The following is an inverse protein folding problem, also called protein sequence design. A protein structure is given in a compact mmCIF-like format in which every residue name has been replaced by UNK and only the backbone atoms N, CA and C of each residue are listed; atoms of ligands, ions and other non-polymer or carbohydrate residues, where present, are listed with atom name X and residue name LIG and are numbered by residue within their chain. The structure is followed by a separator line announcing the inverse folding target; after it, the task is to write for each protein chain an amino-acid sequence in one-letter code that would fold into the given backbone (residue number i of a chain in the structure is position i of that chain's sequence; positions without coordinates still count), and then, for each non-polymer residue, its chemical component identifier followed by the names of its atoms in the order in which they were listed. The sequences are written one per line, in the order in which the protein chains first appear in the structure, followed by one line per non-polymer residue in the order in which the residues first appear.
data_IF_413588372402
#
_entry.id   IF_413588372402
#
_cell.length_a   1.000
_cell.length_b   1.000
_cell.length_c   1.000
_cell.angle_alpha   90.00
_cell.angle_beta   90.00
_cell.angle_gamma   90.00
#
_symmetry.space_group_name_H-M   'P 1'
#
loop_
_entity.id
_entity.type
_entity.pdbx_description
1 polymer ?
#
# COMPACT_ATOMS: atom_id res chain seq x y z
N UNK A 1 62.75 18.17 -7.86
CA UNK A 1 63.32 18.75 -8.69
C UNK A 1 62.29 20.13 -7.96
N UNK A 2 63.12 20.89 -6.95
CA UNK A 2 63.41 22.74 -7.16
C UNK A 2 62.50 23.20 -8.18
N UNK A 3 61.72 24.47 -7.57
CA UNK A 3 62.34 26.08 -7.33
C UNK A 3 61.35 26.02 -5.80
N UNK A 4 62.16 26.44 -4.67
CA UNK A 4 62.71 27.60 -4.25
C UNK A 4 62.35 29.18 -4.57
N UNK A 5 62.06 29.90 -3.64
CA UNK A 5 61.36 31.51 -3.37
C UNK A 5 60.97 31.81 -2.44
N UNK A 6 61.51 31.96 -1.53
CA UNK A 6 61.33 32.79 -0.27
C UNK A 6 61.42 34.12 -0.37
N UNK A 7 61.52 35.07 0.02
CA UNK A 7 61.55 36.75 0.44
C UNK A 7 60.71 37.09 1.84
N UNK A 8 61.24 36.56 2.69
CA UNK A 8 61.17 37.71 4.00
C UNK A 8 61.68 38.83 4.21
N UNK A 9 60.58 39.64 4.84
CA UNK A 9 61.09 40.87 5.35
C UNK A 9 59.96 41.58 6.78
N UNK A 10 60.65 41.13 7.82
CA UNK A 10 59.93 42.35 9.64
C UNK A 10 60.11 43.19 9.10
N UNK A 11 59.14 44.25 9.73
CA UNK A 11 59.74 44.91 10.99
C UNK A 11 58.52 45.24 11.74
N UNK A 12 59.44 45.25 13.16
CA UNK A 12 59.00 45.02 14.23
C UNK A 12 58.40 46.31 14.69
N UNK A 13 57.16 46.21 15.76
CA UNK A 13 56.89 46.97 17.24
C UNK A 13 56.72 48.26 16.87
N UNK A 14 55.50 48.65 17.50
CA UNK A 14 55.22 49.44 18.82
C UNK A 14 54.05 49.30 19.54
N UNK A 15 53.97 49.02 20.80
CA UNK A 15 52.76 49.44 21.68
C UNK A 15 51.91 50.69 21.64
N UNK A 16 50.93 50.17 22.14
CA UNK A 16 49.65 50.88 23.45
C UNK A 16 49.41 52.42 22.83
N UNK A 17 47.87 52.09 22.34
CA UNK A 17 46.61 52.87 23.82
C UNK A 17 45.72 52.15 23.62
N UNK A 18 45.01 52.21 24.95
CA UNK A 18 43.31 51.66 24.82
C UNK A 18 42.67 53.05 24.46
N UNK A 19 41.90 52.98 23.70
CA UNK A 19 40.43 54.05 23.84
C UNK A 19 39.62 53.18 23.68
N UNK A 20 38.67 53.22 24.62
CA UNK A 20 37.53 52.64 24.81
C UNK A 20 36.14 53.59 23.57
N UNK A 21 35.86 52.94 22.31
CA UNK A 21 34.52 54.09 21.86
C UNK A 21 33.75 52.61 22.07
N UNK A 22 32.80 52.88 22.62
CA UNK A 22 31.92 51.80 22.04
C UNK A 22 31.00 52.11 20.59
N UNK A 23 31.08 50.88 20.05
CA UNK A 23 30.02 50.70 18.61
C UNK A 23 29.33 49.80 19.64
N UNK A 24 28.22 50.39 19.84
CA UNK A 24 26.65 49.43 19.53
C UNK A 24 26.77 49.03 18.47
N UNK A 25 26.87 48.03 17.83
CA UNK A 25 26.76 47.11 16.43
C UNK A 25 25.79 46.65 17.03
N UNK A 26 24.45 47.95 16.52
CA UNK A 26 22.61 47.67 16.08
C UNK A 26 22.53 46.45 15.10
N UNK A 27 22.51 44.97 15.73
CA UNK A 27 22.57 43.99 15.26
C UNK A 27 20.97 44.11 14.76
N UNK A 28 20.91 44.88 13.23
CA UNK A 28 20.07 45.69 11.79
C UNK A 28 20.25 43.43 11.25
N UNK A 29 20.08 42.35 11.92
CA UNK A 29 19.59 40.96 11.72
C UNK A 29 18.28 41.71 11.01
N UNK A 30 18.35 41.78 9.58
CA UNK A 30 16.87 42.39 8.25
C UNK A 30 16.35 40.66 9.37
N UNK A 31 15.37 40.82 10.29
CA UNK A 31 14.18 39.94 10.55
C UNK A 31 13.57 39.99 9.17
N UNK A 32 14.22 39.12 8.19
CA UNK A 32 13.12 38.32 6.70
C UNK A 32 12.27 37.85 7.43
N UNK A 33 10.67 38.39 7.49
CA UNK A 33 9.74 37.91 8.03
C UNK A 33 9.40 36.80 7.24
N UNK A 34 10.09 35.57 7.56
CA UNK A 34 9.60 34.34 7.09
C UNK A 34 8.20 33.99 6.97
N UNK A 35 7.90 35.07 6.19
CA UNK A 35 6.56 34.76 5.35
C UNK A 35 5.75 33.04 5.17
N UNK A 36 5.89 32.26 5.68
CA UNK A 36 5.12 31.35 5.29
C UNK A 36 3.86 30.83 4.32
N UNK A 37 4.27 31.68 3.48
CA UNK A 37 3.49 32.22 2.01
C UNK A 37 3.19 31.39 0.95
N UNK A 38 4.30 30.80 0.70
CA UNK A 38 4.67 29.80 -0.63
C UNK A 38 4.57 28.41 -0.46
N UNK A 39 3.84 27.65 -2.01
CA UNK A 39 3.79 26.89 -2.19
C UNK A 39 5.56 25.24 -2.27
N UNK A 40 6.09 26.17 -2.39
CA UNK A 40 7.76 25.90 -2.14
C UNK A 40 7.73 25.47 -0.72
N UNK A 41 7.29 26.44 0.02
CA UNK A 41 7.64 25.93 1.28
C UNK A 41 6.87 25.23 2.20
N UNK A 42 5.09 24.73 1.15
CA UNK A 42 4.72 23.75 2.13
C UNK A 42 5.47 22.29 1.61
N UNK A 43 5.65 22.26 0.11
CA UNK A 43 6.75 21.52 -0.26
C UNK A 43 7.75 20.82 0.36
N UNK A 44 8.69 22.09 0.87
CA UNK A 44 9.66 21.84 1.52
C UNK A 44 9.63 21.36 3.21
N UNK A 45 7.94 21.52 3.46
CA UNK A 45 7.98 20.88 4.95
C UNK A 45 7.10 19.33 4.59
N UNK A 46 6.16 19.04 3.67
CA UNK A 46 6.42 17.88 2.70
C UNK A 46 7.86 16.83 2.89
N UNK A 47 8.58 17.69 2.79
CA UNK A 47 10.19 16.58 2.26
C UNK A 47 10.71 16.70 3.22
N UNK A 48 9.98 17.30 4.86
CA UNK A 48 10.98 17.21 5.91
C UNK A 48 9.91 16.37 7.13
N UNK A 49 8.66 15.67 6.87
CA UNK A 49 8.17 14.84 7.00
C UNK A 49 6.91 15.96 8.38
N UNK A 50 6.92 17.11 8.20
CA UNK A 50 6.16 18.12 8.59
C UNK A 50 4.68 18.21 8.17
N UNK A 51 3.95 17.25 8.00
CA UNK A 51 2.61 17.01 7.49
C UNK A 51 1.50 18.20 8.10
N UNK A 52 1.50 17.89 9.18
CA UNK A 52 0.73 18.75 10.00
C UNK A 52 0.19 20.53 9.96
N UNK A 53 2.10 20.35 9.60
CA UNK A 53 2.30 21.92 9.67
C UNK A 53 2.19 22.64 8.25
N UNK A 54 2.47 21.51 7.07
CA UNK A 54 2.22 21.76 6.12
C UNK A 54 0.52 22.40 5.30
N UNK A 55 -0.36 21.00 6.35
CA UNK A 55 -2.03 21.19 6.27
C UNK A 55 -2.58 22.18 6.80
N UNK A 56 -1.62 22.84 8.23
CA UNK A 56 -1.99 23.76 8.57
C UNK A 56 -1.74 25.29 8.44
N UNK A 57 -0.35 25.69 7.21
CA UNK A 57 -0.40 26.75 6.46
C UNK A 57 -1.30 26.69 5.42
N UNK A 58 -1.84 25.39 4.52
CA UNK A 58 -2.69 25.38 3.35
C UNK A 58 -3.79 25.83 3.97
N UNK A 59 -4.54 25.15 5.46
CA UNK A 59 -5.86 26.13 5.75
C UNK A 59 -5.70 27.54 5.80
N UNK A 60 -4.87 27.82 6.35
CA UNK A 60 -4.63 29.48 7.02
C UNK A 60 -4.39 30.48 6.26
N UNK A 61 -3.66 29.94 5.13
CA UNK A 61 -3.12 31.23 3.96
C UNK A 61 -3.70 30.51 2.19
N UNK A 62 -4.58 29.54 2.10
CA UNK A 62 -5.35 29.15 0.69
C UNK A 62 -6.09 30.58 1.17
N UNK A 63 -6.09 30.79 -0.51
CA UNK A 63 -7.35 32.52 -0.87
C UNK A 63 -8.08 31.50 -1.25
N UNK A 64 -8.94 32.29 -1.48
CA UNK A 64 -10.87 31.48 -1.47
C UNK A 64 -10.64 30.94 -3.11
N UNK A 65 -11.43 30.56 -3.38
CA UNK A 65 -11.66 29.79 -4.95
C UNK A 65 -11.70 31.18 -5.68
N UNK A 66 -12.93 32.55 -5.34
CA UNK A 66 -13.61 33.42 -6.15
C UNK A 66 -12.79 34.80 -6.37
N UNK A 67 -11.60 34.15 -5.51
CA UNK A 67 -10.50 35.62 -5.51
C UNK A 67 -9.60 35.40 -6.49
N UNK A 68 -9.01 33.82 -6.40
CA UNK A 68 -7.51 33.45 -6.62
C UNK A 68 -7.98 32.09 -7.62
N UNK A 69 -8.48 31.12 -8.47
CA UNK A 69 -9.00 29.83 -8.63
C UNK A 69 -7.45 29.35 -8.84
N UNK A 70 -6.76 29.95 -9.89
CA UNK A 70 -5.21 28.98 -9.90
C UNK A 70 -4.65 29.01 -9.46
N UNK A 71 -4.93 30.13 -8.04
CA UNK A 71 -3.59 29.61 -6.85
C UNK A 71 -4.24 28.80 -6.03
N UNK A 72 -5.32 29.02 -5.41
CA UNK A 72 -6.43 28.15 -4.96
C UNK A 72 -6.60 26.59 -5.39
N UNK A 73 -6.59 26.07 -6.81
CA UNK A 73 -5.88 24.95 -7.64
C UNK A 73 -5.18 24.45 -7.56
N UNK A 74 -3.78 25.21 -7.42
CA UNK A 74 -2.50 25.06 -6.44
C UNK A 74 -2.09 24.02 -5.93
N UNK A 75 -2.96 25.16 -4.68
CA UNK A 75 -2.57 24.41 -3.28
C UNK A 75 -3.27 23.47 -3.34
N UNK A 76 -4.92 23.42 -3.58
CA UNK A 76 -5.27 22.29 -3.50
C UNK A 76 -5.19 20.84 -3.82
N UNK A 77 -4.24 20.83 -5.78
CA UNK A 77 -3.46 19.96 -5.54
C UNK A 77 -2.22 19.33 -4.92
N UNK A 78 -2.07 20.51 -4.08
CA UNK A 78 -0.68 19.73 -2.86
C UNK A 78 -1.44 19.08 -1.97
N UNK A 79 -2.93 19.98 -1.42
CA UNK A 79 -3.64 19.28 -0.20
C UNK A 79 -3.93 17.54 -0.79
N UNK A 80 -4.22 17.31 -1.91
CA UNK A 80 -4.67 16.54 -2.42
C UNK A 80 -3.44 15.28 -2.32
N UNK A 81 -2.29 15.86 -3.05
CA UNK A 81 -0.97 14.88 -2.27
C UNK A 81 -0.16 14.65 -1.60
N UNK A 82 -0.28 15.55 -0.36
CA UNK A 82 -0.10 15.44 1.16
C UNK A 82 -1.21 14.09 1.75
N UNK A 83 -2.52 14.30 1.34
CA UNK A 83 -3.42 13.30 1.99
C UNK A 83 -2.95 11.83 0.86
N UNK A 84 -2.86 11.75 -0.24
CA UNK A 84 -2.32 10.73 -1.23
C UNK A 84 -0.89 10.25 -0.07
N UNK A 85 0.37 11.14 -0.38
CA UNK A 85 1.27 10.26 0.62
C UNK A 85 0.92 9.63 1.57
N UNK A 86 0.22 9.98 2.79
CA UNK A 86 0.29 9.92 3.76
C UNK A 86 -1.00 8.88 4.58
N UNK A 87 -1.78 8.45 3.14
CA UNK A 87 -2.88 7.57 2.91
C UNK A 87 -3.81 8.41 3.97
N UNK A 88 -4.33 9.42 4.08
CA UNK A 88 -5.60 10.07 4.60
C UNK A 88 -6.47 10.33 4.28
N UNK A 89 -7.22 8.51 3.72
CA UNK A 89 -8.11 8.51 2.26
C UNK A 89 -8.94 9.56 2.99
N UNK A 90 -9.87 9.37 4.33
CA UNK A 90 -10.94 9.69 4.69
C UNK A 90 -11.17 11.19 4.21
N UNK A 91 -10.09 12.02 5.01
CA UNK A 91 -9.70 13.42 4.27
C UNK A 91 -9.76 13.81 3.11
N UNK A 92 -9.33 12.90 2.44
CA UNK A 92 -9.03 13.44 1.27
C UNK A 92 -10.93 12.99 0.50
N UNK A 93 -11.42 12.46 0.66
CA UNK A 93 -12.46 11.47 0.16
C UNK A 93 -13.63 13.04 0.60
N UNK A 94 -13.44 13.61 1.84
CA UNK A 94 -14.46 14.41 2.48
C UNK A 94 -13.87 15.79 2.17
N UNK A 95 -13.18 15.86 1.33
CA UNK A 95 -12.39 17.48 1.08
C UNK A 95 -12.97 17.35 -0.41
N UNK A 96 -12.99 16.03 -1.16
CA UNK A 96 -13.73 16.55 -2.66
C UNK A 96 -15.12 16.47 -2.68
N UNK A 97 -15.63 15.86 -1.80
CA UNK A 97 -17.52 15.36 -1.07
C UNK A 97 -18.05 17.09 -1.45
N UNK A 98 -17.00 17.49 -0.20
CA UNK A 98 -17.51 19.41 0.05
C UNK A 98 -17.06 20.26 -0.81
N UNK A 99 -16.87 20.30 -2.49
CA UNK A 99 -16.42 21.47 -2.86
C UNK A 99 -17.76 21.89 -3.32
N UNK A 100 -17.97 23.08 -3.13
CA UNK A 100 -19.01 23.92 -3.60
C UNK A 100 -19.23 23.86 -5.18
N UNK A 101 -20.44 24.14 -5.51
CA UNK A 101 -20.86 23.84 -7.33
C UNK A 101 -20.29 24.96 -7.71
N UNK A 102 -19.79 26.30 -7.17
CA UNK A 102 -19.35 27.62 -7.39
C UNK A 102 -17.85 27.13 -7.70
N UNK A 103 -17.25 25.90 -7.50
CA UNK A 103 -15.91 25.96 -7.87
C UNK A 103 -15.63 25.10 -8.84
N UNK A 104 -16.74 24.99 -9.83
CA UNK A 104 -16.71 24.19 -11.24
C UNK A 104 -16.61 25.27 -12.34
N UNK A 105 -15.10 25.72 -12.18
CA UNK A 105 -14.72 26.06 -13.83
C UNK A 105 -13.76 25.60 -14.66
N UNK A 106 -12.96 24.27 -14.44
CA UNK A 106 -12.50 23.71 -15.23
C UNK A 106 -12.78 22.30 -14.99
N UNK A 107 -13.60 21.67 -15.98
CA UNK A 107 -13.74 20.00 -15.87
C UNK A 107 -12.69 19.04 -16.03
N UNK A 108 -11.63 19.46 -16.04
CA UNK A 108 -10.45 18.66 -16.15
C UNK A 108 -10.08 18.61 -14.13
N UNK A 109 -9.91 20.13 -13.87
CA UNK A 109 -9.51 19.86 -12.35
C UNK A 109 -10.68 19.08 -11.49
N UNK A 110 -11.77 19.22 -11.90
CA UNK A 110 -12.94 18.14 -11.28
C UNK A 110 -13.20 16.64 -11.51
N UNK A 111 -12.85 16.72 -12.69
CA UNK A 111 -12.41 14.99 -12.96
C UNK A 111 -11.57 14.56 -12.53
N UNK A 112 -10.21 15.25 -12.69
CA UNK A 112 -8.71 14.56 -11.97
C UNK A 112 -9.64 14.51 -10.11
N UNK A 113 -9.44 15.58 -9.35
CA UNK A 113 -9.76 15.56 -8.13
C UNK A 113 -11.00 13.96 -7.59
N UNK A 114 -11.92 14.41 -7.90
CA UNK A 114 -13.27 13.45 -8.04
C UNK A 114 -12.10 11.94 -8.10
N UNK A 115 -11.11 11.94 -9.15
CA UNK A 115 -11.09 10.69 -9.68
C UNK A 115 -10.35 10.01 -8.79
N UNK A 116 -9.51 11.05 -7.87
CA UNK A 116 -8.44 10.90 -6.34
C UNK A 116 -9.77 10.82 -5.23
N UNK A 117 -10.65 11.21 -5.58
CA UNK A 117 -11.52 10.83 -4.61
C UNK A 117 -12.24 9.49 -4.06
N UNK A 118 -12.11 9.00 -5.68
CA UNK A 118 -12.85 7.53 -6.03
C UNK A 118 -11.84 6.66 -5.60
N UNK A 119 -10.36 6.95 -5.74
CA UNK A 119 -9.60 5.88 -4.87
C UNK A 119 -9.49 5.86 -4.07
N UNK A 120 -9.66 6.90 -3.59
CA UNK A 120 -9.69 7.13 -1.49
C UNK A 120 -10.65 6.45 -1.36
N UNK A 121 -12.06 6.37 -1.40
CA UNK A 121 -12.92 5.49 -1.16
C UNK A 121 -12.81 4.20 -1.71
N UNK A 122 -12.03 4.00 -2.69
CA UNK A 122 -11.74 2.37 -2.64
C UNK A 122 -10.67 1.53 -1.47
N UNK A 123 -9.93 2.62 -1.55
CA UNK A 123 -9.17 2.69 -0.59
C UNK A 123 -9.10 2.08 1.19
N UNK A 124 -10.54 2.80 1.27
CA UNK A 124 -10.83 3.08 2.54
C UNK A 124 -12.31 1.36 2.10
N UNK A 125 -12.60 0.49 1.78
CA UNK A 125 -13.23 -0.14 1.12
C UNK A 125 -14.75 -0.14 0.73
N UNK A 126 -14.98 1.67 0.78
CA UNK A 126 -16.11 1.99 0.85
C UNK A 126 -16.77 2.05 -1.51
N UNK A 127 -16.58 0.90 -1.65
CA UNK A 127 -16.41 0.88 -3.26
C UNK A 127 -17.76 1.18 -3.48
N UNK A 128 -19.03 0.99 -3.12
CA UNK A 128 -20.15 1.88 -3.22
C UNK A 128 -20.45 3.07 -3.82
N UNK A 129 -19.43 3.91 -2.68
CA UNK A 129 -19.56 5.14 -2.83
C UNK A 129 -18.39 5.74 -3.74
N UNK A 130 -17.62 5.09 -3.62
CA UNK A 130 -16.68 4.96 -5.18
C UNK A 130 -17.09 5.40 -6.54
N UNK A 131 -17.87 4.11 -6.86
CA UNK A 131 -18.89 4.00 -7.89
C UNK A 131 -19.71 5.21 -8.01
N UNK A 132 -20.55 5.69 -6.86
CA UNK A 132 -21.56 6.70 -7.20
C UNK A 132 -20.88 8.00 -7.85
N UNK A 133 -19.68 7.90 -7.22
CA UNK A 133 -18.41 8.66 -7.52
C UNK A 133 -18.29 8.62 -9.11
N UNK A 134 -17.93 7.94 -9.79
CA UNK A 134 -17.38 7.78 -11.12
C UNK A 134 -18.42 7.43 -11.90
N UNK A 135 -19.41 7.08 -11.62
CA UNK A 135 -20.88 7.22 -12.43
C UNK A 135 -21.27 8.42 -12.71
N UNK A 136 -21.05 9.72 -11.59
CA UNK A 136 -21.42 10.63 -11.96
C UNK A 136 -20.12 11.70 -12.69
N UNK A 137 -19.02 11.34 -12.54
CA UNK A 137 -18.29 11.95 -13.34
C UNK A 137 -18.24 11.53 -14.89
N UNK A 138 -18.76 10.01 -15.12
CA UNK A 138 -19.00 9.46 -15.97
C UNK A 138 -19.97 10.80 -17.05
N UNK A 139 -21.42 10.42 -16.48
CA UNK A 139 -22.86 11.43 -16.96
C UNK A 139 -22.61 12.87 -16.99
N UNK A 140 -21.49 13.29 -15.96
CA UNK A 140 -21.49 15.22 -15.88
C UNK A 140 -20.68 15.49 -16.69
N UNK A 141 -19.40 14.83 -17.45
CA UNK A 141 -17.69 14.89 -17.90
C UNK A 141 -18.56 15.49 -19.35
N UNK A 142 -17.71 16.69 -19.89
CA UNK A 142 -17.86 16.50 -21.38
C UNK A 142 -17.08 15.65 -22.48
N UNK A 143 -17.56 15.75 -23.42
CA UNK A 143 -16.42 14.80 -24.08
C UNK A 143 -15.37 14.74 -24.05
N UNK A 144 -14.16 15.84 -23.97
CA UNK A 144 -12.71 16.11 -23.99
C UNK A 144 -12.58 14.89 -22.50
N UNK A 145 -12.83 15.52 -21.44
CA UNK A 145 -12.85 14.42 -20.06
C UNK A 145 -13.22 13.22 -20.42
N UNK A 146 -14.27 12.56 -20.97
CA UNK A 146 -14.29 11.28 -21.33
C UNK A 146 -13.46 10.76 -21.92
N UNK A 147 -12.95 11.56 -23.30
CA UNK A 147 -12.00 10.65 -23.96
C UNK A 147 -10.50 10.78 -23.34
N UNK A 148 -10.24 11.41 -22.79
CA UNK A 148 -8.66 11.18 -21.44
C UNK A 148 -9.42 10.08 -20.58
N UNK A 149 -10.40 10.00 -19.83
CA UNK A 149 -10.23 9.19 -18.20
C UNK A 149 -11.47 8.34 -18.63
N UNK A 150 -12.13 7.96 -19.84
CA UNK A 150 -12.77 6.94 -19.18
C UNK A 150 -12.12 5.37 -19.59
N UNK A 151 -11.12 5.30 -19.85
CA UNK A 151 -10.49 3.84 -19.01
C UNK A 151 -9.58 3.87 -17.88
N UNK A 152 -9.29 4.73 -17.28
CA UNK A 152 -9.56 5.19 -15.51
C UNK A 152 -10.68 4.69 -14.91
N UNK A 153 -11.23 5.49 -15.36
CA UNK A 153 -12.94 5.30 -14.67
C UNK A 153 -13.53 3.78 -15.08
N UNK A 154 -13.04 3.16 -16.07
CA UNK A 154 -14.02 1.91 -15.93
C UNK A 154 -12.44 1.27 -15.23
N UNK A 155 -11.68 1.23 -15.65
CA UNK A 155 -10.80 0.23 -14.36
C UNK A 155 -11.11 0.74 -13.17
N UNK A 156 -11.45 1.58 -12.45
CA UNK A 156 -11.96 2.01 -11.03
C UNK A 156 -13.33 1.38 -10.74
N UNK A 157 -14.14 1.43 -11.64
CA UNK A 157 -15.61 0.73 -11.94
C UNK A 157 -15.08 -1.19 -11.46
N UNK A 158 -14.04 -1.60 -12.54
CA UNK A 158 -13.87 -3.26 -12.15
C UNK A 158 -13.01 -3.41 -10.72
N UNK A 159 -12.38 -2.42 -10.50
CA UNK A 159 -11.93 -2.60 -9.12
C UNK A 159 -12.69 -2.39 -8.02
N UNK A 160 -13.79 -1.54 -8.42
CA UNK A 160 -14.81 -1.25 -7.01
C UNK A 160 -15.54 -3.25 -7.28
N UNK A 161 -16.21 -3.47 -7.94
CA UNK A 161 -16.91 -4.98 -8.16
C UNK A 161 -16.14 -5.60 -7.32
N UNK A 162 -14.72 -5.90 -7.71
CA UNK A 162 -13.67 -7.02 -6.75
C UNK A 162 -13.66 -6.72 -5.52
N UNK A 163 -14.12 -5.16 -5.19
CA UNK A 163 -13.94 -4.83 -3.55
C UNK A 163 -15.40 -5.17 -2.64
N UNK A 164 -15.94 -5.16 -3.35
CA UNK A 164 -17.45 -5.50 -2.87
C UNK A 164 -17.93 -6.58 -3.54
N UNK A 165 -17.00 -7.82 -3.07
CA UNK A 165 -16.93 -9.13 -3.87
C UNK A 165 -17.93 -9.39 -5.16
N UNK A 166 -18.59 -8.30 -5.87
CA UNK A 166 -19.46 -8.51 -7.23
C UNK A 166 -18.45 -9.36 -8.32
N UNK A 167 -18.34 -10.50 -7.85
CA UNK A 167 -16.75 -10.94 -9.26
C UNK A 167 -16.99 -11.32 -9.95
N UNK A 168 -18.75 -11.77 -10.12
CA UNK A 168 -19.35 -12.07 -11.65
C UNK A 168 -19.83 -10.85 -12.44
N UNK A 169 -19.55 -9.23 -11.85
CA UNK A 169 -20.04 -8.29 -12.44
C UNK A 169 -18.46 -7.85 -12.98
N UNK A 170 -17.37 -8.18 -12.13
CA UNK A 170 -15.99 -7.75 -12.03
C UNK A 170 -15.73 -8.48 -13.53
N UNK A 171 -16.00 -9.66 -13.60
CA UNK A 171 -15.73 -10.51 -14.93
C UNK A 171 -16.47 -9.89 -15.82
N UNK A 172 -17.31 -9.48 -16.34
CA UNK A 172 -17.88 -9.05 -17.38
C UNK A 172 -17.71 -7.63 -17.58
N UNK A 173 -17.68 -6.91 -16.94
CA UNK A 173 -16.93 -5.31 -16.88
C UNK A 173 -15.18 -5.45 -17.33
N UNK A 174 -14.32 -6.59 -16.96
CA UNK A 174 -13.43 -6.44 -17.54
C UNK A 174 -13.09 -7.10 -18.59
N UNK A 175 -14.04 -7.46 -19.76
CA UNK A 175 -14.46 -8.41 -20.76
C UNK A 175 -14.73 -7.81 -21.67
N UNK A 176 -15.92 -6.37 -21.24
CA UNK A 176 -16.07 -5.65 -21.69
C UNK A 176 -14.73 -4.65 -22.04
N UNK A 177 -14.45 -4.23 -20.93
CA UNK A 177 -13.13 -3.18 -21.44
C UNK A 177 -12.16 -3.87 -22.06
N UNK A 178 -11.47 -4.69 -22.26
CA UNK A 178 -11.20 -5.85 -23.31
C UNK A 178 -11.30 -5.77 -24.62
N UNK A 179 -12.71 -5.62 -24.82
CA UNK A 179 -13.36 -5.57 -25.96
C UNK A 179 -13.21 -3.67 -26.62
N UNK A 180 -13.15 -3.12 -25.12
CA UNK A 180 -13.59 -1.67 -25.97
C UNK A 180 -12.12 -0.83 -26.37
N UNK A 181 -10.92 -1.57 -25.39
CA UNK A 181 -9.36 -1.10 -25.49
C UNK A 181 -8.79 -2.00 -26.01
N UNK A 182 -9.15 -3.43 -26.70
CA UNK A 182 -7.95 -4.01 -27.09
C UNK A 182 -6.90 -5.02 -26.37
N UNK A 183 -6.07 -4.75 -26.51
CA UNK A 183 -4.60 -4.97 -26.14
C UNK A 183 -4.70 -4.83 -24.51
N UNK A 184 -4.77 -5.46 -23.23
CA UNK A 184 -4.57 -5.15 -22.15
C UNK A 184 -2.90 -4.35 -21.74
N UNK A 185 -2.96 -3.74 -21.06
CA UNK A 185 -1.80 -3.56 -20.22
C UNK A 185 -1.04 -4.56 -19.41
N UNK A 186 -0.01 -4.57 -19.11
CA UNK A 186 0.28 -6.00 -17.58
C UNK A 186 -0.48 -5.29 -16.10
N UNK A 187 -0.93 -4.63 -16.13
CA UNK A 187 -1.74 -4.09 -14.63
C UNK A 187 -3.18 -4.58 -15.30
N UNK A 188 -3.70 -4.65 -16.54
CA UNK A 188 -5.06 -4.74 -16.68
C UNK A 188 -4.85 -6.16 -16.71
N UNK A 189 -3.91 -7.00 -16.95
CA UNK A 189 -3.72 -8.31 -17.15
C UNK A 189 -3.88 -9.26 -15.88
N UNK A 190 -3.31 -8.15 -15.19
CA UNK A 190 -3.23 -8.66 -13.62
C UNK A 190 -4.09 -8.48 -12.81
N UNK A 191 -5.06 -7.59 -12.82
CA UNK A 191 -6.49 -7.49 -12.23
C UNK A 191 -7.77 -8.54 -13.43
N UNK A 192 -7.16 -8.59 -14.43
CA UNK A 192 -8.10 -9.69 -15.27
C UNK A 192 -7.90 -11.26 -14.61
N UNK A 193 -6.44 -11.30 -14.28
CA UNK A 193 -5.89 -12.36 -14.11
C UNK A 193 -6.83 -13.16 -12.01
N UNK A 194 -6.49 -11.89 -11.26
CA UNK A 194 -7.13 -11.80 -10.53
C UNK A 194 -8.70 -12.00 -10.18
N UNK A 195 -9.17 -11.84 -11.06
CA UNK A 195 -10.66 -11.72 -11.39
C UNK A 195 -11.57 -12.93 -11.37
N UNK A 196 -9.71 -13.77 -12.54
CA UNK A 196 -10.20 -15.55 -12.64
C UNK A 196 -9.89 -16.29 -11.36
N UNK A 197 -8.75 -15.75 -11.03
CA UNK A 197 -8.64 -16.96 -9.71
C UNK A 197 -10.08 -16.76 -8.56
N UNK A 198 -10.29 -15.39 -8.65
CA UNK A 198 -11.52 -15.43 -7.51
C UNK A 198 -12.73 -15.93 -7.62
N UNK A 199 -13.00 -15.88 -9.56
CA UNK A 199 -14.33 -16.49 -9.67
C UNK A 199 -13.95 -18.56 -10.47
N UNK A 200 -12.93 -18.56 -9.74
CA UNK A 200 -12.38 -20.01 -9.91
C UNK A 200 -11.75 -20.24 -11.17
N UNK A 201 -11.50 -19.58 -11.89
CA UNK A 201 -11.20 -19.94 -13.18
C UNK A 201 -9.72 -20.15 -13.35
N UNK A 202 -9.00 -20.36 -12.40
CA UNK A 202 -7.76 -20.36 -12.13
C UNK A 202 -6.74 -20.96 -13.54
N UNK A 203 -7.87 -21.87 -14.35
CA UNK A 203 -6.43 -22.57 -15.36
C UNK A 203 -6.62 -21.13 -16.46
N UNK A 204 -7.81 -20.45 -16.69
CA UNK A 204 -7.59 -19.16 -17.50
C UNK A 204 -6.79 -18.29 -16.94
N UNK A 205 -6.23 -18.35 -15.82
CA UNK A 205 -5.44 -17.52 -15.40
C UNK A 205 -3.75 -17.42 -15.73
N UNK A 206 -3.84 -18.75 -15.34
CA UNK A 206 -2.66 -19.33 -15.90
C UNK A 206 -2.31 -19.34 -17.45
N UNK A 207 -2.72 -19.45 -18.20
CA UNK A 207 -2.58 -18.95 -19.79
C UNK A 207 -2.22 -17.54 -20.23
N UNK A 208 -2.81 -16.59 -19.65
CA UNK A 208 -2.95 -15.02 -19.30
C UNK A 208 -1.92 -14.98 -18.63
N UNK A 209 -1.25 -15.31 -17.29
CA UNK A 209 0.11 -14.95 -16.98
C UNK A 209 1.12 -15.78 -17.25
N UNK A 210 1.25 -16.60 -18.42
CA UNK A 210 2.21 -17.49 -18.61
C UNK A 210 3.43 -16.93 -19.44
N UNK A 211 3.23 -16.16 -20.13
CA UNK A 211 3.80 -14.93 -20.40
C UNK A 211 4.85 -13.95 -20.10
N UNK A 212 3.92 -13.89 -18.34
CA UNK A 212 4.07 -12.94 -17.47
C UNK A 212 5.12 -13.29 -16.48
N UNK A 213 5.06 -14.55 -16.24
CA UNK A 213 5.49 -15.65 -14.83
C UNK A 213 6.90 -14.98 -14.39
N UNK A 214 7.61 -14.67 -14.97
CA UNK A 214 9.24 -14.30 -15.06
C UNK A 214 9.10 -12.73 -13.44
N UNK A 215 7.86 -11.96 -13.66
CA UNK A 215 7.65 -10.62 -13.49
C UNK A 215 7.15 -10.89 -12.25
N UNK A 216 7.16 -9.62 -11.06
CA UNK A 216 7.11 -10.47 -9.20
C UNK A 216 5.94 -10.70 -9.39
N UNK A 217 5.18 -9.67 -9.02
CA UNK A 217 3.27 -9.47 -8.76
C UNK A 217 2.36 -11.00 -10.06
N UNK A 218 3.00 -10.66 -11.61
CA UNK A 218 2.86 -12.02 -12.36
C UNK A 218 3.13 -13.44 -12.06
N UNK A 219 4.13 -13.53 -11.20
CA UNK A 219 4.35 -14.81 -11.06
C UNK A 219 4.33 -15.47 -9.69
N UNK A 220 3.54 -14.62 -8.80
CA UNK A 220 3.13 -14.68 -7.55
C UNK A 220 1.17 -15.14 -8.11
N UNK A 221 0.51 -14.64 -8.80
CA UNK A 221 -0.48 -14.63 -8.92
C UNK A 221 -0.49 -16.15 -10.15
N UNK A 222 0.37 -16.44 -10.87
CA UNK A 222 0.83 -17.63 -11.76
C UNK A 222 1.43 -18.86 -10.61
N UNK A 223 1.59 -18.98 -9.43
CA UNK A 223 1.58 -19.75 -8.77
C UNK A 223 0.54 -19.96 -7.54
N UNK A 224 -0.15 -18.85 -7.43
CA UNK A 224 -1.67 -19.60 -6.76
C UNK A 224 -2.22 -19.78 -7.76
N UNK A 225 -2.72 -19.40 -8.78
CA UNK A 225 -3.94 -20.20 -10.26
C UNK A 225 -2.88 -21.26 -10.27
N UNK A 226 -1.69 -21.66 -10.95
CA UNK A 226 -1.13 -23.33 -10.71
C UNK A 226 -2.00 -24.00 -9.38
N UNK A 227 -1.66 -23.53 -7.87
CA UNK A 227 -2.11 -24.26 -6.91
C UNK A 227 -3.26 -24.71 -6.84
N UNK A 228 -4.70 -23.46 -7.11
CA UNK A 228 -5.94 -23.60 -6.80
C UNK A 228 -6.65 -24.72 -8.37
N UNK A 229 -5.87 -24.44 -9.46
CA UNK A 229 -6.24 -25.16 -10.17
C UNK A 229 -5.42 -26.63 -10.22
N UNK A 230 -4.83 -26.60 -9.29
CA UNK A 230 -4.43 -28.06 -8.80
C UNK A 230 -3.29 -29.15 -10.40
N UNK A 231 -3.25 -28.09 -10.61
CA UNK A 231 -1.94 -27.89 -12.20
C UNK A 231 -0.83 -28.17 -11.84
N UNK A 232 -0.47 -27.72 -10.74
CA UNK A 232 1.18 -27.94 -9.51
C UNK A 232 0.55 -28.60 -8.59
N UNK A 233 1.45 -29.41 -7.96
CA UNK A 233 1.36 -29.96 -6.68
C UNK A 233 1.83 -29.20 -5.54
N UNK A 234 1.45 -28.86 -4.37
CA UNK A 234 1.27 -27.91 -3.21
C UNK A 234 2.90 -27.94 -2.72
N UNK A 235 3.67 -29.16 -2.93
CA UNK A 235 5.01 -28.55 -2.35
C UNK A 235 5.45 -27.80 -3.04
N UNK A 236 5.38 -28.24 -4.52
CA UNK A 236 6.38 -27.48 -5.66
C UNK A 236 5.82 -26.23 -5.63
N UNK A 237 4.46 -25.66 -5.16
CA UNK A 237 4.24 -24.28 -5.78
C UNK A 237 5.13 -23.63 -4.12
N UNK A 238 4.72 -24.54 -2.87
CA UNK A 238 5.52 -23.58 -1.80
C UNK A 238 6.94 -23.60 -1.89
N UNK A 239 8.18 -24.88 -2.62
CA UNK A 239 9.36 -24.36 -3.21
C UNK A 239 9.20 -23.24 -3.72
N UNK A 240 8.15 -23.14 -4.68
CA UNK A 240 8.65 -21.90 -5.57
C UNK A 240 8.49 -20.89 -5.04
N UNK A 241 7.26 -20.45 -4.25
CA UNK A 241 7.06 -19.15 -3.54
C UNK A 241 8.76 -18.96 -2.81
N UNK A 242 8.82 -19.68 -2.11
CA UNK A 242 9.98 -19.44 -1.12
C UNK A 242 11.24 -19.03 -1.96
N UNK A 243 11.38 -19.81 -3.67
CA UNK A 243 12.57 -19.23 -4.52
C UNK A 243 11.98 -17.56 -4.90
N UNK A 244 10.77 -17.79 -5.31
CA UNK A 244 10.53 -15.92 -5.56
C UNK A 244 10.95 -15.12 -4.58
N UNK A 245 11.12 -15.26 -3.19
CA UNK A 245 11.08 -14.20 -2.02
C UNK A 245 12.39 -14.06 -2.23
N UNK A 246 13.58 -15.29 -2.43
CA UNK A 246 14.81 -14.18 -2.27
C UNK A 246 15.02 -13.73 -3.39
N UNK A 247 14.24 -13.09 -4.51
CA UNK A 247 15.06 -12.32 -5.43
C UNK A 247 15.00 -10.49 -5.21
N UNK A 248 15.53 -10.18 -5.69
CA UNK A 248 16.01 -8.53 -5.17
C UNK A 248 14.81 -7.69 -5.58
N UNK A 249 13.99 -8.35 -6.56
CA UNK A 249 12.54 -7.34 -6.97
C UNK A 249 11.49 -7.43 -5.11
N UNK A 250 12.01 -8.28 -4.49
CA UNK A 250 11.00 -8.69 -3.48
C UNK A 250 10.31 -7.60 -2.50
N UNK A 251 9.53 -6.42 -2.73
CA UNK A 251 8.88 -5.69 -1.20
C UNK A 251 8.58 -6.19 -0.55
N UNK A 252 8.10 -5.35 0.36
CA UNK A 252 7.10 -5.95 2.13
C UNK A 252 5.82 -6.79 1.64
N UNK A 253 5.05 -5.98 0.48
CA UNK A 253 4.11 -6.34 0.17
C UNK A 253 3.74 -7.75 -0.48
N UNK A 254 4.72 -7.88 -1.41
CA UNK A 254 4.85 -8.68 -2.60
C UNK A 254 5.41 -10.18 -1.71
N UNK A 255 6.34 -9.67 -0.23
CA UNK A 255 6.34 -11.06 0.40
C UNK A 255 5.62 -10.87 1.12
N UNK A 256 4.57 -10.68 1.96
CA UNK A 256 3.27 -11.24 2.44
C UNK A 256 2.58 -11.89 1.69
N UNK A 257 2.33 -10.90 0.28
CA UNK A 257 1.68 -12.11 -0.55
C UNK A 257 2.56 -13.64 -1.28
N UNK A 258 3.46 -13.79 -1.00
CA UNK A 258 4.08 -15.01 -1.37
C UNK A 258 3.70 -15.69 -0.15
N UNK A 259 3.79 -15.24 1.41
CA UNK A 259 3.53 -15.55 2.45
C UNK A 259 2.48 -16.57 2.33
N UNK A 260 1.14 -15.29 2.05
CA UNK A 260 -0.02 -16.37 2.09
C UNK A 260 -0.35 -17.36 0.77
N UNK A 261 0.33 -17.33 -0.15
CA UNK A 261 0.53 -18.43 -1.24
C UNK A 261 1.01 -19.68 -0.62
N UNK A 262 2.39 -19.44 -0.13
CA UNK A 262 2.80 -20.61 1.42
C UNK A 262 1.60 -21.08 2.23
N UNK A 263 1.17 -20.36 2.74
CA UNK A 263 0.43 -20.78 3.98
C UNK A 263 -0.55 -21.51 3.04
N UNK A 264 -1.08 -21.12 2.09
CA UNK A 264 -2.56 -21.86 1.07
C UNK A 264 -1.66 -23.13 1.01
N UNK A 265 -0.73 -23.77 0.32
CA UNK A 265 0.39 -24.48 -0.20
C UNK A 265 0.51 -25.46 0.89
N UNK A 266 0.44 -24.73 2.11
CA UNK A 266 0.90 -25.89 3.40
C UNK A 266 -0.37 -26.40 3.43
N UNK A 267 -1.51 -25.87 3.41
CA UNK A 267 -2.54 -26.21 3.97
C UNK A 267 -3.40 -27.19 3.47
N UNK A 268 -2.99 -27.23 1.53
CA UNK A 268 -3.28 -27.71 0.65
C UNK A 268 -2.36 -29.21 0.87
N UNK A 269 -1.90 -29.25 1.53
CA UNK A 269 -0.53 -30.30 1.49
C UNK A 269 -0.44 -31.35 3.20
N UNK A 270 -1.59 -30.63 4.00
CA UNK A 270 -1.37 -31.19 5.32
C UNK A 270 -0.28 -30.75 6.16
N UNK A 271 0.63 -30.32 5.61
CA UNK A 271 1.77 -29.24 6.40
C UNK A 271 1.49 -28.18 7.50
N UNK A 272 0.97 -28.77 8.34
CA UNK A 272 0.06 -27.54 9.26
C UNK A 272 1.44 -27.09 10.04
N UNK A 273 2.35 -27.30 10.61
CA UNK A 273 3.51 -26.66 10.71
C UNK A 273 4.10 -25.78 9.89
N UNK A 274 4.23 -25.92 8.67
CA UNK A 274 4.60 -24.99 7.64
C UNK A 274 3.94 -23.94 7.71
N UNK A 275 2.57 -24.43 7.75
CA UNK A 275 0.81 -23.38 7.45
C UNK A 275 1.06 -22.31 8.31
N UNK A 276 1.37 -22.70 9.46
CA UNK A 276 1.32 -21.80 10.78
C UNK A 276 2.31 -20.84 10.36
N UNK A 277 3.00 -21.09 10.51
CA UNK A 277 4.62 -20.19 10.25
C UNK A 277 4.57 -19.42 9.37
N UNK A 278 3.73 -19.68 7.88
CA UNK A 278 3.67 -18.65 7.29
C UNK A 278 2.52 -18.22 6.98
N UNK A 279 1.44 -18.21 7.82
CA UNK A 279 0.39 -17.56 8.44
C UNK A 279 1.23 -16.28 9.05
N UNK A 280 1.72 -16.47 10.27
CA UNK A 280 2.70 -15.68 10.86
C UNK A 280 3.46 -14.85 10.31
N UNK A 281 3.80 -15.07 9.32
CA UNK A 281 4.77 -14.41 8.51
C UNK A 281 4.05 -13.37 7.35
N UNK A 282 2.77 -14.00 7.20
CA UNK A 282 2.13 -13.44 6.50
C UNK A 282 1.07 -12.36 7.05
N UNK A 283 0.79 -12.04 8.23
CA UNK A 283 0.20 -11.61 9.30
C UNK A 283 0.62 -10.43 9.55
N UNK A 284 2.06 -10.61 9.97
CA UNK A 284 2.84 -9.58 10.82
C UNK A 284 2.93 -8.44 9.34
N UNK A 285 3.23 -8.65 8.20
CA UNK A 285 3.25 -7.45 7.13
C UNK A 285 1.60 -7.74 6.14
N UNK A 286 1.29 -8.34 6.96
CA UNK A 286 -0.05 -7.86 6.27
C UNK A 286 -0.96 -6.34 6.29
N UNK A 287 -0.50 -5.12 5.43
CA UNK A 287 -1.27 -4.66 5.15
C UNK A 287 -2.49 -5.05 4.16
N UNK A 288 -3.89 -4.65 4.78
CA UNK A 288 -4.87 -4.96 4.44
C UNK A 288 -5.27 -4.29 2.78
N UNK A 289 -4.13 -4.53 1.90
CA UNK A 289 -4.38 -3.50 0.36
C UNK A 289 -5.16 -4.32 -0.19
N UNK A 290 -6.34 -3.36 -0.77
CA UNK A 290 -7.53 -3.42 -1.12
C UNK A 290 -7.57 -4.70 -1.92
N UNK A 291 -6.83 -5.38 -3.06
CA UNK A 291 -6.51 -5.78 -3.57
C UNK A 291 -6.66 -7.40 -3.49
N UNK A 292 -5.55 -7.56 -2.46
CA UNK A 292 -4.98 -9.05 -1.92
C UNK A 292 -6.13 -9.47 -0.94
N UNK A 293 -7.16 -8.43 -0.36
CA UNK A 293 -7.98 -8.45 1.07
C UNK A 293 -9.08 -9.91 0.59
N UNK A 294 -9.19 -10.06 -0.67
CA UNK A 294 -10.01 -11.09 -1.01
C UNK A 294 -9.24 -12.09 -1.77
N UNK A 295 -8.52 -11.63 -1.78
CA UNK A 295 -7.33 -13.06 -2.87
C UNK A 295 -7.55 -13.93 -2.15
N UNK A 296 -6.99 -13.89 -0.19
CA UNK A 296 -6.02 -14.78 0.52
C UNK A 296 -7.19 -14.87 1.34
N UNK A 297 -7.41 -16.25 1.98
CA UNK A 297 -8.06 -16.17 3.74
C UNK A 297 -7.61 -16.49 4.81
N UNK A 298 -6.88 -14.97 4.97
CA UNK A 298 -5.75 -14.84 6.15
C UNK A 298 -6.16 -13.91 7.14
N UNK A 299 -6.64 -14.44 8.25
CA UNK A 299 -6.78 -13.65 9.54
C UNK A 299 -6.06 -14.66 10.83
N UNK A 300 -6.34 -13.68 11.79
CA UNK A 300 -6.06 -14.24 13.03
C UNK A 300 -6.63 -15.30 13.56
N UNK A 301 -7.75 -15.93 13.47
CA UNK A 301 -8.64 -16.81 13.01
C UNK A 301 -8.00 -17.91 12.31
N UNK A 302 -7.86 -17.82 11.20
CA UNK A 302 -7.26 -18.77 9.99
C UNK A 302 -6.17 -19.18 11.01
N UNK A 303 -4.90 -18.17 11.48
CA UNK A 303 -4.39 -18.81 12.17
C UNK A 303 -4.34 -19.91 13.26
N UNK A 304 -5.35 -19.12 14.16
CA UNK A 304 -5.42 -20.07 15.17
C UNK A 304 -6.23 -21.36 15.12
N UNK A 305 -6.84 -21.46 13.65
CA UNK A 305 -7.32 -22.37 14.03
C UNK A 305 -6.39 -23.64 13.46
N UNK A 306 -5.32 -23.15 12.20
CA UNK A 306 -4.05 -24.43 12.30
C UNK A 306 -2.94 -24.63 13.29
N UNK A 307 -3.52 -23.50 14.26
CA UNK A 307 -2.16 -23.75 15.68
C UNK A 307 -3.23 -25.18 16.04
N UNK A 308 -4.29 -25.01 16.45
CA UNK A 308 -5.11 -26.17 16.57
C UNK A 308 -5.43 -27.37 16.39
N UNK A 309 -5.33 -27.46 14.98
CA UNK A 309 -4.97 -28.50 14.37
C UNK A 309 -3.88 -29.43 14.41
N UNK A 310 -2.64 -28.54 14.16
CA UNK A 310 -1.55 -28.74 14.28
C UNK A 310 -1.22 -29.28 16.26
N UNK A 311 -1.61 -29.27 17.02
CA UNK A 311 -1.45 -29.29 18.02
C UNK A 311 -2.09 -30.35 18.62
N UNK A 312 -3.56 -30.10 17.83
CA UNK A 312 -3.92 -31.97 18.35
C UNK A 312 -3.68 -33.26 17.15
N UNK A 313 -2.69 -33.12 16.09
CA UNK A 313 -2.14 -33.70 15.68
C UNK A 313 -0.57 -34.36 16.39
N UNK A 314 -0.07 -33.45 16.95
CA UNK A 314 1.39 -33.67 18.00
C UNK A 314 1.07 -34.63 18.71
N UNK A 315 -0.24 -33.91 19.26
CA UNK A 315 -1.01 -34.58 20.70
C UNK A 315 -1.30 -36.01 20.95
N UNK A 316 -1.91 -36.38 19.21
CA UNK A 316 -2.54 -37.76 18.93
C UNK A 316 -1.25 -38.30 18.57
N UNK A 317 -0.33 -38.06 18.05
CA UNK A 317 0.99 -38.46 18.07
C UNK A 317 2.13 -39.16 18.88
N UNK A 318 1.67 -38.36 20.18
CA UNK A 318 2.06 -38.18 21.59
C UNK A 318 1.28 -39.18 22.45
N UNK A 319 0.18 -39.27 22.02
CA UNK A 319 -0.89 -40.36 23.02
C UNK A 319 -0.75 -39.25 24.55
N UNK A 320 -0.61 -37.95 23.61
CA UNK A 320 -1.12 -36.69 25.41
C UNK A 320 -2.57 -37.42 25.42
N UNK A 321 -2.96 -36.96 27.02
CA UNK A 321 -4.56 -36.90 27.08
C UNK A 321 -4.96 -35.59 27.74
N UNK A 322 -6.28 -34.74 26.86
CA UNK A 322 -6.80 -33.84 27.68
C UNK A 322 -6.61 -33.85 28.66
N UNK A 323 -5.77 -32.09 29.33
CA UNK A 323 -5.72 -32.29 31.10
C UNK A 323 -3.84 -32.24 31.58
N UNK A 324 -3.01 -33.24 30.37
CA UNK A 324 -2.15 -33.93 31.14
C UNK A 324 -0.72 -32.23 30.52
N UNK A 325 -0.94 -31.30 31.18
CA UNK A 325 -0.66 -29.70 31.33
C UNK A 325 0.96 -29.93 31.05
N UNK A 326 1.68 -31.08 31.99
CA UNK A 326 2.83 -30.68 32.43
C UNK A 326 3.75 -31.67 31.20
N UNK A 327 2.98 -32.62 30.65
CA UNK A 327 3.61 -33.32 29.55
C UNK A 327 3.58 -32.29 28.22
N UNK A 328 2.16 -31.33 28.33
CA UNK A 328 2.37 -30.26 26.97
C UNK A 328 3.01 -29.08 27.47
N UNK A 329 3.81 -28.55 28.21
CA UNK A 329 4.22 -28.09 28.61
C UNK A 329 5.92 -28.43 28.54
N UNK A 330 6.36 -29.46 28.94
CA UNK A 330 7.48 -30.12 28.49
C UNK A 330 8.15 -30.11 27.27
N UNK A 331 6.78 -30.60 26.53
CA UNK A 331 7.04 -30.59 24.72
C UNK A 331 7.26 -29.60 24.28
N UNK A 332 6.35 -27.98 24.57
CA UNK A 332 6.65 -26.87 24.07
C UNK A 332 8.09 -26.49 24.84
N UNK A 333 8.64 -26.05 26.15
CA UNK A 333 9.69 -25.60 25.92
C UNK A 333 10.93 -26.78 25.19
N UNK A 334 11.15 -27.78 24.64
CA UNK A 334 12.28 -28.35 24.37
C UNK A 334 11.48 -28.26 22.81
N UNK A 335 10.84 -27.05 22.20
CA UNK A 335 10.39 -26.94 21.27
C UNK A 335 10.99 -25.89 20.68
N UNK A 336 11.78 -25.48 19.25
CA UNK A 336 12.09 -23.79 18.34
C UNK A 336 10.60 -23.01 18.59
N UNK A 337 9.32 -23.20 18.38
CA UNK A 337 8.48 -22.80 17.76
C UNK A 337 7.69 -22.97 19.00
N UNK A 338 8.03 -22.15 19.96
CA UNK A 338 7.36 -21.58 20.89
C UNK A 338 5.93 -21.35 20.96
N UNK A 339 4.97 -20.89 20.31
CA UNK A 339 4.30 -20.52 19.55
C UNK A 339 2.84 -21.38 19.81
N UNK A 340 3.28 -22.42 18.74
CA UNK A 340 2.34 -23.76 18.52
C UNK A 340 1.77 -24.85 19.65
N UNK A 341 2.88 -24.69 20.38
CA UNK A 341 2.97 -25.72 21.43
C UNK A 341 2.55 -24.54 22.82
N UNK A 342 2.16 -23.51 22.79
CA UNK A 342 2.43 -22.34 23.70
C UNK A 342 0.56 -22.59 23.50
N UNK A 343 -0.03 -22.85 22.57
CA UNK A 343 -1.65 -22.80 21.98
C UNK A 343 -2.38 -23.99 22.28
N UNK A 344 -2.21 -24.86 22.76
CA UNK A 344 -2.49 -26.42 23.08
C UNK A 344 -3.06 -25.83 25.09
N UNK A 345 -2.51 -24.70 25.18
CA UNK A 345 -2.48 -24.45 26.71
C UNK A 345 -4.02 -23.83 26.87
N UNK A 346 -4.48 -23.14 25.93
CA UNK A 346 -5.83 -22.62 25.72
C UNK A 346 -7.39 -23.35 25.15
N UNK A 347 -6.70 -24.39 24.57
CA UNK A 347 -7.99 -25.70 24.89
C UNK A 347 -8.52 -26.00 25.97
N UNK A 348 -7.87 -25.96 26.72
CA UNK A 348 -8.09 -26.27 28.18
C UNK A 348 -8.46 -25.20 28.91
N UNK A 349 -9.08 -24.47 28.45
CA UNK A 349 -9.26 -23.22 29.48
C UNK A 349 -10.89 -22.72 28.68
N UNK A 350 -11.12 -23.53 27.71
CA UNK A 350 -12.71 -23.10 27.12
C UNK A 350 -13.70 -24.47 26.83
N UNK A 351 -13.46 -25.28 27.85
CA UNK A 351 -14.24 -26.97 28.36
C UNK A 351 -15.02 -26.32 29.51
#
# INVERSE_FOLDING_TARGET
MLFNGSFTRAIKGTTQKQFQYGIVVFLLLPFSTLFANSLAEIKALQDNGAISLALRIINKYQHTFNDQPKVWMSWELERINIYQRYESWDELADRVKNYSDEIIYTHEFLSWSHTQAAKALLKLTKASEARNVILKLIWSSNQAQQKKWMKVWHRLIIESYVIDSMIADAQIAILRFKQDYGTLSIADRLLQARIMILNNRSDDAIEILAVHAKQPQAGMLYLLAQLRSKSRAPQKVQQAALRHMRGEWVNEELESQLWAVVAEAAQMSGDLGSAAQALERALVSYRSDLHNSKLFKISADTLWHVYLEHAAKIGNKKLFLAGEDAQWLALAKNSEKNLILMLARYTHLSC
#
